data_IF_774572059947
#
_entry.id   IF_774572059947
#
_cell.length_a   1.000
_cell.length_b   1.000
_cell.length_c   1.000
_cell.angle_alpha   90.00
_cell.angle_beta   90.00
_cell.angle_gamma   90.00
#
_symmetry.space_group_name_H-M   'P 1'
#
loop_
_entity.id
_entity.type
_entity.pdbx_description
1 polymer ?
#
# COMPACT_ATOMS: atom_id res chain seq x y z
N UNK A 1 -40.04 40.55 -3.80
CA UNK A 1 -41.01 42.02 -3.83
C UNK A 1 -39.50 43.03 -3.58
N UNK A 2 -39.23 43.72 -4.47
CA UNK A 2 -38.21 44.72 -4.86
C UNK A 2 -37.05 44.29 -6.21
N UNK A 3 -37.22 43.73 -6.68
CA UNK A 3 -36.99 43.96 -8.76
C UNK A 3 -37.70 44.47 -9.80
N UNK A 4 -38.57 45.12 -9.67
CA UNK A 4 -39.53 45.55 -11.04
C UNK A 4 -39.33 47.19 -11.30
N UNK A 5 -38.61 47.58 -12.45
CA UNK A 5 -38.14 48.89 -12.62
C UNK A 5 -36.81 49.14 -13.44
N UNK A 6 -36.81 49.55 -14.77
CA UNK A 6 -37.05 50.17 -15.75
C UNK A 6 -36.71 49.44 -17.08
N UNK A 7 -37.17 49.89 -18.16
CA UNK A 7 -37.24 50.01 -19.93
C UNK A 7 -36.31 51.30 -19.91
N UNK A 8 -35.45 51.30 -20.50
CA UNK A 8 -34.75 52.04 -21.17
C UNK A 8 -34.40 50.88 -22.57
N UNK A 9 -35.10 51.83 -24.34
CA UNK A 9 -34.96 51.57 -25.61
C UNK A 9 -34.03 52.42 -25.82
N UNK A 10 -33.21 51.58 -26.34
CA UNK A 10 -32.05 52.54 -27.01
C UNK A 10 -31.73 51.64 -28.56
N UNK A 11 -32.00 52.59 -29.42
CA UNK A 11 -32.46 52.01 -31.28
C UNK A 11 -30.74 51.72 -31.15
N UNK A 12 -30.41 50.62 -31.68
CA UNK A 12 -29.63 49.89 -32.69
C UNK A 12 -29.95 50.43 -33.83
N UNK A 13 -29.53 51.78 -34.44
CA UNK A 13 -29.88 52.19 -36.38
C UNK A 13 -28.91 50.55 -36.94
N UNK A 14 -29.69 50.16 -37.91
CA UNK A 14 -28.56 49.66 -39.14
C UNK A 14 -28.12 50.60 -39.92
N UNK A 15 -26.90 50.88 -39.20
CA UNK A 15 -25.55 51.33 -41.12
C UNK A 15 -24.56 51.32 -40.16
N UNK A 16 -23.71 49.71 -40.88
CA UNK A 16 -22.10 49.69 -40.99
C UNK A 16 -21.64 48.38 -41.13
N UNK A 17 -23.08 47.76 -42.06
CA UNK A 17 -22.00 46.44 -42.53
C UNK A 17 -21.32 46.46 -43.99
N UNK A 18 -20.27 47.12 -43.55
CA UNK A 18 -19.45 47.26 -45.23
C UNK A 18 -18.06 47.20 -44.89
N UNK A 19 -17.81 46.61 -45.70
CA UNK A 19 -16.23 46.72 -45.77
C UNK A 19 -15.05 45.97 -44.77
N UNK A 20 -15.36 44.92 -44.44
CA UNK A 20 -14.24 44.31 -44.06
C UNK A 20 -13.34 43.54 -45.04
N UNK A 21 -12.68 44.06 -45.57
CA UNK A 21 -11.58 43.26 -46.46
C UNK A 21 -10.72 42.89 -45.45
N UNK A 22 -10.56 41.65 -46.00
CA UNK A 22 -9.17 40.63 -45.45
C UNK A 22 -8.04 41.26 -45.65
N UNK A 23 -7.66 41.90 -45.08
CA UNK A 23 -5.87 42.04 -44.97
C UNK A 23 -5.33 41.24 -44.40
N UNK A 24 -4.93 40.21 -45.56
CA UNK A 24 -3.81 39.54 -44.86
C UNK A 24 -2.57 40.15 -44.41
N UNK A 25 -2.52 40.46 -43.09
CA UNK A 25 -1.84 41.01 -43.09
C UNK A 25 -0.65 40.04 -42.37
N UNK A 26 0.51 39.56 -43.03
CA UNK A 26 1.94 38.80 -43.14
C UNK A 26 2.63 39.53 -41.86
N UNK A 27 2.79 38.59 -40.55
CA UNK A 27 3.29 39.16 -39.50
C UNK A 27 4.97 39.48 -39.79
N UNK A 28 4.91 40.90 -39.33
CA UNK A 28 6.44 41.86 -39.59
C UNK A 28 7.22 41.06 -39.11
N UNK A 29 8.69 40.63 -39.60
CA UNK A 29 9.72 39.75 -39.19
C UNK A 29 10.00 40.46 -37.69
N UNK A 30 9.23 41.54 -37.11
CA UNK A 30 9.73 41.80 -35.64
C UNK A 30 9.17 40.70 -34.74
N UNK A 31 7.90 41.11 -35.17
CA UNK A 31 7.22 39.97 -34.31
C UNK A 31 8.03 38.45 -33.81
N UNK A 32 8.54 38.07 -35.18
CA UNK A 32 9.41 36.47 -34.85
C UNK A 32 10.56 36.71 -34.17
N UNK A 33 11.49 37.71 -33.70
CA UNK A 33 12.67 38.15 -32.86
C UNK A 33 12.24 38.16 -31.46
N UNK A 34 11.53 38.87 -31.28
CA UNK A 34 10.72 38.10 -30.23
C UNK A 34 9.94 37.15 -29.30
N UNK A 35 9.84 36.21 -30.01
CA UNK A 35 9.33 34.65 -29.41
C UNK A 35 10.85 33.72 -29.30
N UNK A 36 11.84 34.61 -29.79
CA UNK A 36 13.16 33.68 -29.53
C UNK A 36 13.95 34.06 -28.54
N UNK A 37 13.83 35.11 -28.03
CA UNK A 37 15.01 35.51 -26.97
C UNK A 37 14.58 35.55 -25.30
N UNK A 38 13.56 34.61 -25.05
CA UNK A 38 13.34 34.52 -23.51
C UNK A 38 13.78 33.05 -23.06
N UNK A 39 14.99 32.37 -23.48
CA UNK A 39 15.75 30.78 -23.05
C UNK A 39 16.94 32.14 -22.75
N UNK A 40 16.27 33.21 -21.45
CA UNK A 40 16.90 33.11 -20.25
C UNK A 40 17.43 31.81 -19.43
N UNK A 41 18.52 31.50 -19.16
CA UNK A 41 19.23 30.44 -18.73
C UNK A 41 19.32 31.12 -17.10
N UNK A 42 18.48 30.65 -16.51
CA UNK A 42 18.17 30.84 -15.05
C UNK A 42 19.62 30.83 -15.03
N UNK A 43 20.37 31.95 -14.41
CA UNK A 43 21.60 31.71 -13.40
C UNK A 43 20.75 31.00 -12.27
N UNK A 44 21.51 29.84 -11.71
CA UNK A 44 21.17 28.93 -10.29
C UNK A 44 21.59 30.18 -9.59
N UNK A 45 20.76 30.89 -8.84
CA UNK A 45 21.00 31.39 -7.64
C UNK A 45 21.99 30.90 -6.68
N UNK A 46 23.03 31.28 -5.71
CA UNK A 46 23.58 30.77 -5.09
C UNK A 46 22.91 29.42 -3.96
N UNK A 47 21.38 30.14 -3.45
CA UNK A 47 20.63 29.30 -2.28
C UNK A 47 19.99 28.23 -3.37
N UNK A 48 19.61 28.59 -4.71
CA UNK A 48 19.25 27.32 -5.73
C UNK A 48 20.15 26.01 -5.51
N UNK A 49 21.51 26.50 -5.74
CA UNK A 49 22.29 25.25 -5.99
C UNK A 49 22.62 24.61 -4.68
N UNK A 50 22.56 25.38 -3.54
CA UNK A 50 22.99 24.68 -2.00
C UNK A 50 21.99 23.99 -2.19
N UNK A 51 20.53 24.43 -2.36
CA UNK A 51 19.51 23.49 -2.09
C UNK A 51 19.23 22.30 -2.66
N UNK A 52 19.88 22.31 -3.84
CA UNK A 52 19.96 21.06 -5.05
C UNK A 52 20.60 20.47 -4.27
N UNK A 53 22.02 20.67 -3.56
CA UNK A 53 23.22 20.13 -3.08
C UNK A 53 22.68 19.24 -1.77
N UNK A 54 22.23 20.25 -1.39
CA UNK A 54 21.63 19.38 0.20
C UNK A 54 20.59 18.41 0.27
N UNK A 55 19.60 18.44 -1.39
CA UNK A 55 18.50 17.58 -1.49
C UNK A 55 19.36 15.72 -2.19
N UNK A 56 20.36 16.86 -2.73
CA UNK A 56 20.87 15.55 -3.24
C UNK A 56 21.59 14.72 -2.44
N UNK A 57 22.29 15.25 -1.23
CA UNK A 57 23.31 14.61 -0.31
C UNK A 57 22.10 13.59 0.60
N UNK A 58 20.88 14.83 0.83
CA UNK A 58 19.82 13.59 1.51
C UNK A 58 19.52 12.32 1.16
N UNK A 59 18.97 12.36 -0.54
CA UNK A 59 18.85 11.04 -0.89
C UNK A 59 20.17 10.21 -1.56
N UNK A 60 21.07 10.46 -1.20
CA UNK A 60 22.29 9.79 -1.23
C UNK A 60 23.20 8.92 0.13
N UNK A 61 22.32 9.86 1.50
CA UNK A 61 22.16 9.46 2.72
C UNK A 61 21.42 8.39 2.74
N UNK A 62 20.19 8.65 2.49
CA UNK A 62 19.26 7.17 2.65
C UNK A 62 19.57 6.73 1.33
N UNK A 63 20.25 6.45 0.69
CA UNK A 63 20.41 5.11 -0.61
C UNK A 63 21.65 4.66 0.23
N UNK A 64 22.38 4.90 0.74
CA UNK A 64 23.78 4.81 1.18
C UNK A 64 22.89 4.06 2.58
N UNK A 65 22.03 4.64 3.66
CA UNK A 65 21.92 3.88 4.79
C UNK A 65 21.39 2.66 4.48
N UNK A 66 20.48 2.98 3.52
CA UNK A 66 19.12 1.48 3.10
C UNK A 66 20.34 0.29 2.41
N UNK A 67 20.99 0.82 1.36
CA UNK A 67 22.41 0.01 1.19
C UNK A 67 23.22 -0.46 1.67
N UNK A 68 24.08 0.00 2.84
CA UNK A 68 24.55 -0.31 4.05
C UNK A 68 23.87 -1.79 5.14
N UNK A 69 22.34 -1.16 5.13
CA UNK A 69 21.90 -2.01 5.62
C UNK A 69 21.59 -3.85 5.28
N UNK A 70 20.92 -3.68 3.82
CA UNK A 70 21.08 -4.38 2.93
C UNK A 70 22.42 -5.35 2.93
N UNK A 71 23.41 -4.91 3.07
CA UNK A 71 25.04 -5.45 2.99
C UNK A 71 25.28 -5.92 3.93
N UNK A 72 25.26 -5.03 5.76
CA UNK A 72 25.16 -5.67 7.03
C UNK A 72 24.45 -6.72 7.15
N UNK A 73 23.15 -6.99 6.58
CA UNK A 73 22.40 -8.51 6.93
C UNK A 73 22.91 -9.36 5.84
N UNK A 74 23.30 -9.36 4.64
CA UNK A 74 23.67 -10.33 4.20
C UNK A 74 25.12 -10.77 4.65
N UNK A 75 26.28 -9.51 5.04
CA UNK A 75 27.54 -10.17 6.09
C UNK A 75 27.39 -11.19 7.08
N UNK A 76 26.62 -10.50 7.92
CA UNK A 76 26.02 -11.05 8.79
C UNK A 76 25.39 -12.20 9.00
N UNK A 77 24.46 -12.30 8.31
CA UNK A 77 23.76 -13.76 7.54
C UNK A 77 24.91 -14.81 6.79
N UNK A 78 25.69 -14.09 6.46
CA UNK A 78 26.68 -14.94 5.37
C UNK A 78 27.20 -16.99 5.92
N UNK A 79 27.03 -16.66 7.68
CA UNK A 79 27.22 -17.68 8.54
C UNK A 79 26.22 -18.99 8.56
N UNK A 80 25.32 -18.29 8.52
CA UNK A 80 23.85 -19.22 8.37
C UNK A 80 24.11 -19.95 6.44
N UNK A 81 24.22 -19.02 6.01
CA UNK A 81 24.19 -19.85 4.69
C UNK A 81 25.18 -20.22 4.25
N UNK A 82 26.60 -20.19 4.67
CA UNK A 82 27.39 -21.10 4.52
C UNK A 82 27.48 -22.63 5.46
N UNK A 83 26.75 -22.27 6.11
CA UNK A 83 26.55 -23.40 7.00
C UNK A 83 25.08 -24.46 6.71
N UNK A 84 23.81 -23.97 6.14
CA UNK A 84 22.82 -24.48 5.54
C UNK A 84 22.90 -24.49 4.14
N UNK A 85 23.61 -23.51 3.83
CA UNK A 85 23.72 -23.70 2.00
C UNK A 85 22.17 -23.06 1.30
N UNK A 86 22.07 -23.08 0.29
CA UNK A 86 20.31 -22.72 -0.15
C UNK A 86 19.29 -23.82 0.61
N UNK A 87 19.73 -24.53 0.81
CA UNK A 87 18.45 -25.40 2.05
C UNK A 87 17.93 -24.72 3.20
N UNK A 88 18.81 -23.49 3.83
CA UNK A 88 18.40 -22.45 4.50
C UNK A 88 16.77 -21.81 4.15
N UNK A 89 16.80 -21.46 3.08
CA UNK A 89 15.95 -20.85 2.74
C UNK A 89 14.59 -22.10 2.43
N UNK A 90 14.86 -22.88 2.06
CA UNK A 90 13.41 -24.31 2.15
C UNK A 90 12.97 -25.55 3.43
N UNK A 91 14.28 -25.20 4.15
CA UNK A 91 13.67 -26.13 5.20
C UNK A 91 13.04 -25.44 5.98
N UNK A 92 12.05 -26.38 7.04
CA UNK A 92 11.05 -25.55 8.00
C UNK A 92 11.28 -26.00 9.18
N UNK A 93 12.45 -26.63 9.53
CA UNK A 93 12.94 -26.86 10.51
C UNK A 93 13.40 -25.22 11.55
N UNK A 94 12.82 -25.07 12.31
CA UNK A 94 13.35 -24.19 13.92
C UNK A 94 14.12 -24.23 14.62
N UNK A 95 15.00 -24.74 14.90
CA UNK A 95 15.08 -25.35 16.96
C UNK A 95 16.81 -24.69 17.37
N UNK A 96 16.17 -23.42 18.07
CA UNK A 96 17.24 -23.14 18.90
C UNK A 96 18.73 -24.09 19.85
N UNK A 97 17.80 -24.72 19.95
CA UNK A 97 18.36 -26.10 20.93
C UNK A 97 19.47 -26.73 20.24
N UNK A 98 19.21 -27.14 18.86
CA UNK A 98 20.44 -28.01 18.00
C UNK A 98 20.60 -27.17 17.28
N UNK A 99 20.77 -25.96 17.53
CA UNK A 99 21.21 -24.95 16.16
C UNK A 99 20.88 -25.39 14.99
N UNK A 100 19.51 -25.90 14.74
CA UNK A 100 19.19 -25.98 13.16
C UNK A 100 18.42 -24.90 12.69
N UNK A 101 18.18 -24.31 11.65
CA UNK A 101 18.12 -23.20 11.55
C UNK A 101 17.18 -22.92 9.85
N UNK A 102 15.83 -22.85 9.35
CA UNK A 102 15.18 -22.56 8.42
C UNK A 102 14.46 -21.90 7.91
N UNK A 103 14.27 -21.34 6.90
CA UNK A 103 13.49 -19.90 6.29
C UNK A 103 12.25 -20.23 6.25
N UNK A 104 11.70 -21.15 5.54
CA UNK A 104 10.74 -21.77 5.33
C UNK A 104 9.23 -21.43 6.37
N UNK A 105 9.12 -21.89 7.59
CA UNK A 105 8.12 -21.43 8.47
C UNK A 105 8.00 -19.97 8.75
N UNK A 106 8.76 -19.45 8.79
CA UNK A 106 8.49 -18.00 9.02
C UNK A 106 8.19 -17.32 7.82
N UNK A 107 8.68 -17.85 6.87
CA UNK A 107 8.76 -16.88 5.28
C UNK A 107 6.94 -17.41 5.28
N UNK A 108 6.49 -18.47 5.12
CA UNK A 108 5.28 -18.85 4.23
C UNK A 108 4.32 -18.43 5.63
N UNK A 109 4.21 -18.36 6.78
CA UNK A 109 3.71 -17.54 7.88
C UNK A 109 3.45 -15.87 6.90
N UNK A 110 4.82 -14.95 6.99
CA UNK A 110 4.66 -13.88 6.54
C UNK A 110 3.85 -13.88 4.75
N UNK A 111 4.49 -14.36 4.27
CA UNK A 111 3.37 -14.50 2.66
C UNK A 111 2.21 -14.41 3.24
N UNK A 112 1.66 -16.22 3.92
CA UNK A 112 0.11 -16.34 3.76
C UNK A 112 -0.76 -15.45 4.69
N UNK A 113 0.18 -14.54 5.47
CA UNK A 113 -0.64 -13.54 6.59
C UNK A 113 -0.88 -12.10 5.46
N UNK A 114 0.03 -12.25 5.25
CA UNK A 114 -0.05 -10.84 4.17
C UNK A 114 -1.19 -10.92 2.99
N UNK A 115 -1.23 -12.17 2.05
CA UNK A 115 -2.42 -12.43 1.46
C UNK A 115 -3.84 -12.19 1.71
N UNK A 116 -3.63 -12.71 3.00
CA UNK A 116 -5.28 -12.80 3.98
C UNK A 116 -5.44 -11.40 4.04
N UNK A 117 -4.45 -10.48 4.77
CA UNK A 117 -5.32 -8.96 5.35
C UNK A 117 -4.97 -8.53 3.97
N UNK A 118 -4.31 -8.57 2.66
CA UNK A 118 -4.34 -7.89 1.58
C UNK A 118 -5.78 -8.19 0.77
N UNK A 119 -6.15 -9.80 0.83
CA UNK A 119 -7.38 -10.47 0.43
C UNK A 119 -8.43 -9.35 0.61
N UNK A 120 -8.83 -8.99 2.30
CA UNK A 120 -9.67 -8.69 3.36
C UNK A 120 -9.61 -7.05 2.73
N UNK A 121 -8.47 -6.37 3.21
CA UNK A 121 -8.25 -5.01 2.93
C UNK A 121 -8.68 -4.36 1.72
N UNK A 122 -8.66 -5.23 0.61
CA UNK A 122 -8.58 -4.19 -0.86
C UNK A 122 -9.83 -4.25 -0.59
N UNK A 123 -10.69 -5.10 -0.93
CA UNK A 123 -12.30 -4.93 -1.26
C UNK A 123 -13.00 -4.27 -0.14
N UNK A 124 -12.56 -3.45 0.92
CA UNK A 124 -12.53 -2.47 2.40
C UNK A 124 -12.03 -1.21 1.64
N UNK A 125 -11.20 -1.30 1.20
CA UNK A 125 -10.51 0.12 0.85
C UNK A 125 -11.04 0.64 -0.47
N UNK A 126 -11.01 -0.45 -1.28
CA UNK A 126 -11.77 0.38 -2.57
C UNK A 126 -12.87 0.64 -2.11
N UNK A 127 -13.97 -0.20 -1.91
CA UNK A 127 -15.13 0.10 -1.54
C UNK A 127 -15.34 1.79 -0.54
N UNK A 128 -14.91 1.91 -0.04
CA UNK A 128 -14.71 3.08 0.79
C UNK A 128 -14.30 3.96 0.42
N UNK A 129 -12.98 4.45 -0.72
CA UNK A 129 -11.86 5.19 -1.01
C UNK A 129 -13.43 5.35 -2.77
N UNK A 130 -14.37 4.77 -3.13
CA UNK A 130 -15.58 4.62 -3.92
C UNK A 130 -16.44 5.40 -3.37
N UNK A 131 -16.36 5.22 -2.12
CA UNK A 131 -18.23 6.01 -1.79
C UNK A 131 -17.70 7.25 -1.29
N UNK A 132 -16.85 7.11 -0.60
CA UNK A 132 -15.87 8.90 -0.33
C UNK A 132 -15.66 9.62 -1.56
N UNK A 133 -15.45 9.20 -2.86
CA UNK A 133 -15.21 10.00 -3.96
C UNK A 133 -16.53 10.23 -4.74
N UNK A 134 -17.55 9.67 -4.66
CA UNK A 134 -18.24 9.37 -5.95
C UNK A 134 -19.69 9.66 -5.40
N UNK A 135 -19.80 9.20 -3.99
CA UNK A 135 -21.07 9.01 -3.62
C UNK A 135 -21.71 10.04 -2.24
N UNK A 136 -20.56 9.84 -1.33
CA UNK A 136 -20.91 10.48 -0.25
C UNK A 136 -21.29 12.11 -0.13
N UNK A 137 -21.86 12.71 0.44
CA UNK A 137 -22.12 14.03 0.51
C UNK A 137 -20.66 14.68 1.16
N UNK A 138 -20.59 15.73 0.69
CA UNK A 138 -18.81 16.78 0.31
C UNK A 138 -18.43 16.98 2.35
N UNK A 139 -20.00 17.46 3.34
CA UNK A 139 -19.73 17.16 4.65
C UNK A 139 -18.92 15.82 5.56
N UNK A 140 -19.86 14.81 4.66
CA UNK A 140 -19.28 13.29 5.26
C UNK A 140 -18.39 12.64 5.36
N UNK A 141 -17.89 13.12 3.61
CA UNK A 141 -16.50 12.80 2.80
C UNK A 141 -15.44 13.16 3.49
N UNK A 142 -15.72 14.83 4.37
CA UNK A 142 -14.89 15.43 4.56
C UNK A 142 -14.07 14.68 6.27
N UNK A 143 -15.61 14.62 6.83
CA UNK A 143 -15.47 14.41 8.41
C UNK A 143 -14.54 12.65 8.08
N UNK A 144 -15.66 11.50 7.52
CA UNK A 144 -15.02 10.05 7.46
C UNK A 144 -12.97 10.26 6.96
N UNK A 145 -12.58 10.84 6.15
CA UNK A 145 -12.18 11.04 5.11
C UNK A 145 -11.05 11.64 6.13
N UNK A 146 -11.18 12.73 7.14
CA UNK A 146 -10.27 12.46 7.97
C UNK A 146 -9.91 11.15 9.18
N UNK A 147 -11.16 11.00 9.19
CA UNK A 147 -11.38 9.88 10.64
C UNK A 147 -10.43 8.62 9.73
N UNK A 148 -10.57 8.08 8.28
CA UNK A 148 -9.91 7.22 8.20
C UNK A 148 -8.02 7.70 7.93
N UNK A 149 -7.92 8.74 7.90
CA UNK A 149 -6.48 8.90 7.66
C UNK A 149 -5.78 9.29 9.32
N UNK A 150 -6.36 9.64 10.55
CA UNK A 150 -6.12 9.48 11.10
C UNK A 150 -5.80 7.87 12.12
N UNK A 151 -6.58 7.32 11.92
CA UNK A 151 -7.09 5.87 11.79
C UNK A 151 -5.70 4.89 11.37
N UNK A 152 -5.16 5.94 9.89
CA UNK A 152 -3.85 5.00 9.29
C UNK A 152 -2.48 5.55 10.14
N UNK A 153 -3.21 6.84 10.81
CA UNK A 153 -1.76 6.69 11.97
C UNK A 153 -1.51 6.01 13.15
N UNK A 154 -2.59 5.26 13.29
CA UNK A 154 -2.58 4.78 14.55
C UNK A 154 -0.92 3.81 14.70
N UNK A 155 0.03 3.98 16.00
CA UNK A 155 0.78 2.81 16.31
C UNK A 155 0.03 1.24 15.76
N UNK A 156 1.04 0.54 15.39
CA UNK A 156 0.59 -1.01 14.55
C UNK A 156 0.47 -1.58 15.93
N UNK A 157 1.25 -1.37 17.13
CA UNK A 157 1.45 -2.05 18.43
C UNK A 157 -0.74 -1.96 19.13
N UNK A 158 -1.10 -0.64 19.12
CA UNK A 158 -2.36 -0.63 19.55
C UNK A 158 -3.29 -1.72 18.45
N UNK A 159 -3.41 -2.03 17.26
CA UNK A 159 -3.86 -3.16 16.43
C UNK A 159 -3.88 -4.59 17.54
N UNK A 160 -2.12 -4.83 17.61
CA UNK A 160 -2.10 -5.82 17.69
C UNK A 160 -2.22 -6.13 19.22
N UNK A 161 -2.96 -4.98 20.06
CA UNK A 161 -3.24 -5.65 21.68
C UNK A 161 -4.46 -5.49 21.61
N UNK A 162 -5.29 -4.61 20.93
CA UNK A 162 -6.74 -4.39 20.95
C UNK A 162 -7.10 -6.05 19.76
N UNK A 163 -6.51 -6.18 19.00
CA UNK A 163 -6.33 -7.72 18.59
C UNK A 163 -6.46 -9.25 19.39
N UNK A 164 -5.42 -9.10 19.96
CA UNK A 164 -5.30 -9.97 21.31
C UNK A 164 -6.56 -9.77 22.29
N UNK A 165 -6.96 -9.06 22.33
CA UNK A 165 -7.89 -8.55 23.87
C UNK A 165 -9.30 -9.01 23.59
N UNK A 166 -9.23 -8.74 21.90
CA UNK A 166 -11.00 -8.56 21.31
C UNK A 166 -10.88 -9.59 20.57
N UNK A 167 -10.20 -9.67 18.78
CA UNK A 167 -10.47 -10.45 17.99
C UNK A 167 -10.09 -11.76 18.42
N UNK A 168 -9.08 -12.44 19.03
CA UNK A 168 -8.29 -13.77 19.49
C UNK A 168 -9.87 -14.07 20.66
N UNK A 169 -10.50 -13.61 21.46
CA UNK A 169 -11.18 -14.35 22.30
C UNK A 169 -12.45 -14.96 20.99
N UNK A 170 -12.84 -13.64 19.99
CA UNK A 170 -13.69 -13.92 19.22
C UNK A 170 -13.88 -14.82 18.51
N UNK A 171 -12.64 -14.73 17.80
CA UNK A 171 -12.38 -16.13 17.07
C UNK A 171 -12.11 -17.54 17.43
N UNK A 172 -11.55 -17.67 18.71
CA UNK A 172 -11.04 -18.76 19.58
C UNK A 172 -12.88 -19.40 20.01
N UNK A 173 -13.71 -18.25 20.18
CA UNK A 173 -15.41 -19.18 20.75
C UNK A 173 -16.20 -19.13 19.75
N UNK A 174 -15.90 -18.57 19.06
CA UNK A 174 -17.08 -17.93 17.65
C UNK A 174 -16.62 -18.12 16.03
N UNK A 175 -16.17 -18.16 15.37
CA UNK A 175 -15.30 -18.09 14.11
C UNK A 175 -14.65 -19.35 14.24
N UNK A 176 -13.86 -19.56 14.84
CA UNK A 176 -13.08 -21.23 14.38
C UNK A 176 -14.05 -22.41 14.89
N UNK A 177 -14.55 -22.47 16.24
CA UNK A 177 -15.83 -23.25 16.24
C UNK A 177 -17.12 -23.53 15.28
N UNK A 178 -17.30 -22.50 14.98
CA UNK A 178 -18.32 -22.81 13.71
C UNK A 178 -17.90 -22.94 12.17
N UNK A 179 -16.50 -22.28 11.94
CA UNK A 179 -15.90 -22.75 10.64
C UNK A 179 -15.78 -24.47 10.56
N UNK A 180 -15.05 -24.78 11.66
CA UNK A 180 -14.70 -26.30 12.07
C UNK A 180 -15.83 -27.15 11.80
N UNK A 181 -17.29 -26.74 12.44
CA UNK A 181 -18.03 -27.38 12.78
C UNK A 181 -18.82 -27.62 11.40
N UNK A 182 -18.94 -26.37 10.60
CA UNK A 182 -19.95 -26.73 9.44
C UNK A 182 -19.08 -26.78 7.71
N UNK A 183 -17.80 -26.54 7.88
CA UNK A 183 -16.99 -26.99 6.83
C UNK A 183 -15.72 -28.57 7.32
N UNK A 184 -16.06 -29.12 7.86
CA UNK A 184 -15.40 -30.30 8.01
C UNK A 184 -15.33 -31.64 7.78
N UNK A 185 -16.98 -31.15 6.87
CA UNK A 185 -17.35 -32.57 6.00
C UNK A 185 -17.12 -32.08 4.25
N UNK A 186 -15.81 -30.75 4.23
CA UNK A 186 -16.03 -30.23 2.59
C UNK A 186 -14.57 -31.09 2.60
N UNK A 187 -14.23 -31.55 1.48
CA UNK A 187 -12.86 -32.07 1.13
C UNK A 187 -12.35 -31.08 0.39
N UNK A 188 -10.68 -30.99 0.93
CA UNK A 188 -10.09 -29.69 0.81
C UNK A 188 -10.41 -28.91 1.92
N UNK A 189 -11.20 -27.83 2.38
CA UNK A 189 -11.48 -27.12 3.56
C UNK A 189 -11.13 -27.47 4.59
N UNK A 190 -11.09 -28.78 5.20
CA UNK A 190 -10.97 -29.42 6.09
C UNK A 190 -9.05 -29.95 6.32
N UNK A 191 -8.43 -29.91 5.44
CA UNK A 191 -6.98 -29.57 5.39
C UNK A 191 -6.51 -28.36 5.99
N UNK A 192 -7.07 -27.33 5.34
CA UNK A 192 -7.02 -25.65 5.64
C UNK A 192 -7.98 -24.83 7.27
N UNK A 193 -8.34 -25.45 7.67
CA UNK A 193 -9.21 -25.39 8.84
C UNK A 193 -9.35 -26.39 10.23
N UNK A 194 -8.30 -27.12 9.74
CA UNK A 194 -7.85 -27.97 10.75
C UNK A 194 -7.50 -27.51 12.08
N UNK A 195 -7.31 -28.27 13.64
CA UNK A 195 -6.71 -27.75 14.48
C UNK A 195 -7.47 -27.29 15.65
N UNK A 196 -6.88 -26.87 16.99
CA UNK A 196 -7.67 -26.73 18.45
C UNK A 196 -8.15 -25.25 18.12
N UNK A 197 -9.08 -24.01 18.54
CA UNK A 197 -9.47 -23.16 18.63
C UNK A 197 -8.76 -22.08 19.32
N UNK A 198 -7.30 -22.08 19.16
CA UNK A 198 -6.78 -21.29 19.95
C UNK A 198 -6.80 -19.61 20.09
N UNK A 199 -7.49 -19.29 18.96
CA UNK A 199 -7.72 -18.02 18.65
C UNK A 199 -6.83 -17.57 17.96
N UNK A 200 -5.64 -17.73 18.15
CA UNK A 200 -4.10 -17.23 17.32
C UNK A 200 -3.91 -17.93 16.72
N UNK A 201 -3.34 -17.35 15.63
CA UNK A 201 -3.06 -18.00 14.07
C UNK A 201 -2.90 -17.33 13.15
N UNK A 202 -2.65 -18.03 11.88
CA UNK A 202 -2.97 -17.52 10.62
C UNK A 202 -3.66 -16.58 10.31
N UNK A 203 -5.16 -16.92 10.35
CA UNK A 203 -5.99 -16.24 10.04
C UNK A 203 -6.85 -14.85 10.56
N UNK A 204 -6.56 -14.88 12.58
CA UNK A 204 -6.42 -13.72 13.07
C UNK A 204 -5.28 -12.94 13.12
N UNK A 205 -4.26 -13.20 12.78
CA UNK A 205 -2.80 -12.31 11.80
C UNK A 205 -3.48 -11.78 10.90
N UNK A 206 -4.02 -11.98 9.70
CA UNK A 206 -4.25 -11.68 8.28
C UNK A 206 -5.78 -10.52 8.39
N UNK A 207 -6.53 -11.11 9.67
CA UNK A 207 -7.90 -10.30 9.98
C UNK A 207 -7.50 -8.57 10.51
N UNK A 208 -6.25 -9.13 11.13
CA UNK A 208 -6.07 -7.42 12.18
C UNK A 208 -5.12 -7.13 11.06
N UNK A 209 -4.23 -7.68 10.37
CA UNK A 209 -3.72 -7.03 9.07
C UNK A 209 -4.14 -6.30 8.38
N UNK A 210 -5.43 -6.75 8.22
CA UNK A 210 -6.49 -6.54 6.79
C UNK A 210 -7.46 -4.84 7.75
N UNK A 211 -7.56 -4.95 9.14
CA UNK A 211 -7.84 -3.86 9.85
C UNK A 211 -7.41 -2.52 9.56
N UNK A 212 -5.20 -2.98 10.04
CA UNK A 212 -4.79 -1.92 10.06
C UNK A 212 -4.36 -1.15 8.63
N UNK A 213 -4.49 -2.39 7.24
CA UNK A 213 -3.91 -1.72 6.48
C UNK A 213 -5.06 -1.05 5.55
N UNK A 214 -6.19 -1.73 5.93
CA UNK A 214 -7.50 -0.87 4.94
C UNK A 214 -7.52 1.09 5.42
N UNK A 215 -7.42 1.23 6.38
CA UNK A 215 -7.33 2.96 6.59
C UNK A 215 -6.62 3.37 5.28
N UNK A 216 -5.46 3.17 5.24
CA UNK A 216 -3.96 3.59 4.93
C UNK A 216 -4.15 3.32 3.15
N UNK A 217 -4.64 2.14 2.91
CA UNK A 217 -5.23 1.64 1.41
C UNK A 217 -6.18 2.72 1.33
N UNK A 218 -7.41 2.91 2.12
CA UNK A 218 -8.38 3.81 1.84
C UNK A 218 -8.00 4.81 1.20
N UNK A 219 -6.81 5.75 2.42
CA UNK A 219 -6.55 7.17 1.95
C UNK A 219 -5.95 7.24 0.52
N UNK A 220 -4.49 5.96 0.32
CA UNK A 220 -3.87 6.31 -1.08
C UNK A 220 -5.27 6.24 -2.37
N UNK A 221 -5.91 4.92 -2.02
CA UNK A 221 -6.75 5.26 -3.49
C UNK A 221 -8.09 6.33 -3.45
N UNK A 222 -8.34 7.22 -2.28
CA UNK A 222 -9.34 8.08 -2.87
C UNK A 222 -8.45 9.33 -3.14
N UNK A 223 -7.07 9.80 -2.68
CA UNK A 223 -5.92 10.66 -3.51
C UNK A 223 -5.78 10.58 -4.84
N UNK A 224 -6.01 8.90 -5.05
CA UNK A 224 -5.76 8.34 -6.55
C UNK A 224 -6.97 8.67 -7.65
N UNK A 225 -8.63 8.12 -7.00
CA UNK A 225 -9.20 8.85 -7.74
C UNK A 225 -9.95 10.15 -7.64
N UNK A 226 -9.18 11.10 -6.38
CA UNK A 226 -9.52 12.30 -6.40
C UNK A 226 -8.21 13.10 -7.54
N UNK A 227 -7.46 13.09 -7.98
CA UNK A 227 -6.44 13.18 -8.56
C UNK A 227 -6.89 13.15 -10.12
N UNK A 228 -7.98 12.90 -10.50
CA UNK A 228 -8.56 12.89 -11.85
C UNK A 228 -9.19 14.08 -11.97
N UNK A 229 -8.77 14.67 -13.57
CA UNK A 229 -9.29 15.67 -14.00
C UNK A 229 -10.50 15.69 -14.26
N UNK A 230 -11.46 16.61 -13.59
CA UNK A 230 -12.95 17.29 -13.55
C UNK A 230 -13.78 16.91 -14.93
N UNK A 231 -12.77 17.65 -15.58
CA UNK A 231 -13.69 17.53 -16.72
C UNK A 231 -13.80 15.64 -17.73
N UNK A 232 -13.31 14.92 -17.69
CA UNK A 232 -13.20 13.52 -17.72
C UNK A 232 -14.43 13.15 -17.08
N UNK A 233 -14.71 13.37 -15.73
CA UNK A 233 -15.65 13.28 -14.94
C UNK A 233 -17.61 14.05 -15.27
N UNK A 234 -17.05 15.04 -15.82
CA UNK A 234 -17.97 16.33 -16.19
C UNK A 234 -18.43 15.82 -17.48
N UNK A 235 -17.86 15.24 -18.21
CA UNK A 235 -18.26 15.09 -19.76
C UNK A 235 -18.61 14.03 -19.85
N UNK A 236 -18.33 12.75 -19.08
CA UNK A 236 -19.18 11.49 -18.87
C UNK A 236 -20.88 12.07 -18.32
N UNK A 237 -21.34 12.86 -17.34
CA UNK A 237 -21.88 12.88 -17.31
C UNK A 237 -23.03 13.97 -18.14
N UNK A 238 -22.49 14.90 -18.45
CA UNK A 238 -22.82 15.36 -20.15
C UNK A 238 -23.58 14.23 -21.14
N UNK A 239 -22.80 12.94 -21.17
CA UNK A 239 -23.68 12.15 -21.88
C UNK A 239 -24.04 10.99 -21.16
N UNK A 240 -24.78 11.48 -20.17
CA UNK A 240 -25.82 10.55 -19.26
C UNK A 240 -25.40 9.90 -18.39
N UNK A 241 -24.17 9.45 -18.11
CA UNK A 241 -24.11 8.34 -17.69
C UNK A 241 -24.20 8.53 -15.83
N UNK A 242 -24.44 7.56 -15.43
CA UNK A 242 -24.77 7.24 -13.77
C UNK A 242 -23.64 7.22 -13.01
N UNK A 243 -23.05 8.18 -11.83
CA UNK A 243 -22.60 7.90 -10.67
C UNK A 243 -21.83 6.49 -10.99
N UNK A 244 -22.56 5.63 -10.92
CA UNK A 244 -21.77 3.92 -11.00
C UNK A 244 -21.29 3.71 -12.43
N UNK A 245 -21.71 4.30 -13.59
CA UNK A 245 -21.08 4.22 -14.83
C UNK A 245 -19.69 4.95 -14.82
N UNK A 246 -20.07 6.30 -14.50
CA UNK A 246 -18.43 7.18 -14.30
C UNK A 246 -17.63 6.47 -13.41
N UNK A 247 -17.85 5.85 -12.15
CA UNK A 247 -16.55 5.23 -11.37
C UNK A 247 -16.26 3.98 -12.29
N UNK A 248 -16.78 3.09 -12.85
CA UNK A 248 -16.29 1.73 -13.38
C UNK A 248 -15.70 1.94 -14.62
N UNK A 249 -16.39 2.95 -15.81
CA UNK A 249 -15.97 3.01 -17.11
C UNK A 249 -14.80 4.18 -17.52
N UNK A 250 -14.76 5.19 -16.36
CA UNK A 250 -13.95 6.55 -16.33
C UNK A 250 -13.14 6.43 -15.38
N UNK A 251 -13.54 6.22 -14.04
CA UNK A 251 -12.47 6.45 -13.05
C UNK A 251 -11.77 5.94 -12.76
N UNK A 252 -12.04 4.49 -12.87
CA UNK A 252 -11.36 2.98 -12.54
C UNK A 252 -10.03 2.28 -13.61
N UNK A 253 -10.70 2.76 -15.05
CA UNK A 253 -9.70 3.04 -15.66
C UNK A 253 -8.87 3.69 -15.81
N UNK A 254 -8.85 4.87 -15.44
CA UNK A 254 -7.91 5.84 -15.53
C UNK A 254 -7.09 5.75 -14.39
N UNK A 255 -7.29 5.29 -12.92
CA UNK A 255 -6.67 5.02 -11.80
C UNK A 255 -6.09 4.05 -11.95
N UNK A 256 -6.20 2.83 -12.71
CA UNK A 256 -5.56 1.80 -12.45
C UNK A 256 -4.22 1.73 -12.05
N UNK A 257 -3.28 2.55 -12.33
CA UNK A 257 -1.87 2.87 -12.53
C UNK A 257 -1.74 2.86 -10.89
N UNK A 258 -2.35 4.01 -10.07
CA UNK A 258 -2.75 4.35 -8.96
C UNK A 258 -2.98 2.92 -7.55
N UNK A 259 -4.22 2.41 -8.36
CA UNK A 259 -5.32 1.51 -7.55
C UNK A 259 -3.48 0.59 -7.30
N UNK A 260 -2.63 0.20 -8.54
CA UNK A 260 -2.07 -0.77 -8.57
C UNK A 260 -0.86 -0.65 -7.23
N UNK A 261 -0.33 0.66 -7.15
CA UNK A 261 0.05 1.59 -6.74
C UNK A 261 -0.28 1.64 -4.99
N UNK A 262 -1.31 1.98 -5.05
CA UNK A 262 -1.80 1.59 -3.40
C UNK A 262 -2.11 0.31 -2.76
N UNK A 263 -2.17 -0.99 -3.69
CA UNK A 263 -2.27 -1.95 -3.20
C UNK A 263 -0.85 -2.67 -2.91
N UNK A 264 0.29 -2.42 -3.61
CA UNK A 264 1.25 -2.48 -3.49
C UNK A 264 2.26 -2.20 -2.39
N UNK A 265 1.87 -0.66 -1.99
CA UNK A 265 2.10 0.10 -0.61
C UNK A 265 1.55 -0.80 0.38
N UNK A 266 -0.07 -1.35 0.49
CA UNK A 266 -0.50 -1.88 1.46
C UNK A 266 0.41 -3.42 2.01
N UNK A 267 0.51 -4.14 0.53
CA UNK A 267 1.30 -5.13 0.88
C UNK A 267 2.69 -4.97 1.33
N UNK A 268 3.61 -3.97 1.06
CA UNK A 268 4.95 -3.86 1.46
C UNK A 268 4.63 -3.43 3.30
N UNK A 269 3.31 -2.56 3.31
CA UNK A 269 3.59 -2.45 4.89
C UNK A 269 3.06 -3.69 5.95
N UNK A 270 2.53 -4.55 5.01
CA UNK A 270 1.82 -6.06 5.67
C UNK A 270 2.89 -6.64 6.07
N UNK A 271 4.12 -6.89 4.72
CA UNK A 271 5.02 -8.07 4.65
C UNK A 271 6.06 -7.66 5.91
N UNK A 272 6.40 -6.23 6.32
CA UNK A 272 7.38 -5.55 7.00
C UNK A 272 6.63 -5.90 8.53
N UNK A 273 5.34 -6.31 8.70
CA UNK A 273 4.68 -6.15 10.42
C UNK A 273 4.90 -6.74 10.79
N UNK A 274 5.31 -6.07 12.19
CA UNK A 274 5.98 -6.79 13.62
C UNK A 274 5.17 -6.94 14.68
N UNK A 275 5.22 -5.78 15.05
CA UNK A 275 4.12 -5.49 16.27
C UNK A 275 2.95 -6.04 16.47
N UNK A 276 1.72 -5.55 15.34
CA UNK A 276 0.48 -5.97 15.16
C UNK A 276 0.13 -7.70 15.35
N UNK A 277 1.36 -8.34 14.68
CA UNK A 277 1.20 -9.96 14.39
C UNK A 277 1.67 -10.18 15.28
N UNK A 278 2.63 -9.74 15.94
CA UNK A 278 3.40 -11.07 17.29
C UNK A 278 2.40 -10.65 18.05
N UNK A 279 1.49 -10.27 18.49
CA UNK A 279 0.47 -10.51 19.95
C UNK A 279 -0.70 -11.65 19.23
N UNK A 280 -0.37 -11.54 17.83
CA UNK A 280 -1.79 -12.71 17.16
C UNK A 280 -2.11 -13.53 16.68
N UNK A 281 -0.47 -13.94 16.23
CA UNK A 281 -0.28 -15.09 15.61
C UNK A 281 0.15 -16.19 16.13
N UNK A 282 0.95 -16.07 17.08
CA UNK A 282 0.91 -17.41 18.61
C UNK A 282 2.64 -17.64 18.56
N UNK A 283 3.38 -17.09 17.83
CA UNK A 283 5.04 -17.52 17.31
C UNK A 283 5.55 -19.08 17.78
N UNK A 284 4.90 -20.04 16.86
CA UNK A 284 4.95 -21.39 17.17
C UNK A 284 5.95 -20.95 15.74
N UNK A 285 6.64 -22.13 14.99
CA UNK A 285 7.85 -21.88 14.56
C UNK A 285 7.72 -23.15 13.85
N UNK A 286 6.37 -23.91 13.53
CA UNK A 286 5.93 -25.04 12.94
C UNK A 286 5.45 -25.32 11.55
N UNK A 287 5.60 -26.16 10.79
CA UNK A 287 4.83 -25.57 9.32
C UNK A 287 3.53 -26.34 9.18
N UNK A 288 2.48 -25.97 8.44
CA UNK A 288 1.29 -26.76 8.41
C UNK A 288 0.48 -25.97 7.34
N UNK A 289 -0.72 -26.28 6.67
CA UNK A 289 -1.87 -25.87 5.94
C UNK A 289 -2.77 -25.15 6.88
N UNK A 290 -3.14 -25.46 8.40
CA UNK A 290 -3.85 -24.62 8.88
C UNK A 290 -3.91 -23.25 9.24
N UNK A 291 -4.51 -22.45 8.74
CA UNK A 291 -5.01 -21.31 9.13
C UNK A 291 -5.04 -20.96 10.40
N UNK A 292 -5.91 -21.75 11.19
CA UNK A 292 -6.26 -21.86 12.97
C UNK A 292 -5.10 -22.13 13.58
N UNK A 293 -3.82 -22.44 12.86
CA UNK A 293 -3.32 -23.24 13.88
C UNK A 293 -1.73 -21.76 14.11
N UNK A 294 -1.21 -21.37 15.14
CA UNK A 294 -0.25 -20.84 15.65
C UNK A 294 0.92 -21.01 14.37
N UNK A 295 1.18 -19.87 14.65
CA UNK A 295 2.46 -19.97 13.60
C UNK A 295 3.59 -18.10 14.03
N UNK A 296 4.36 -18.33 12.74
CA UNK A 296 5.21 -16.89 13.10
C UNK A 296 5.63 -16.44 11.59
N UNK A 297 5.97 -15.38 12.00
CA UNK A 297 6.42 -14.40 10.51
C UNK A 297 7.58 -14.05 10.45
N UNK A 298 8.72 -13.82 9.89
CA UNK A 298 9.93 -13.48 9.47
C UNK A 298 10.25 -12.31 10.55
N UNK A 299 9.28 -11.53 10.66
CA UNK A 299 9.41 -10.46 11.46
C UNK A 299 8.95 -10.47 12.70
N UNK A 300 8.06 -11.01 13.43
CA UNK A 300 7.64 -11.36 14.47
C UNK A 300 8.84 -12.61 15.39
N UNK A 301 9.39 -13.31 14.40
CA UNK A 301 10.50 -14.01 14.97
C UNK A 301 11.89 -13.64 15.31
N UNK A 302 11.98 -12.40 14.51
CA UNK A 302 13.21 -11.79 15.11
C UNK A 302 13.17 -10.40 15.85
N UNK A 303 11.55 -10.08 15.93
CA UNK A 303 11.62 -9.03 17.09
C UNK A 303 11.67 -10.18 18.54
N UNK A 304 11.25 -11.38 18.65
CA UNK A 304 11.57 -11.78 19.77
C UNK A 304 12.86 -12.68 20.14
N UNK A 305 13.33 -12.93 18.93
CA UNK A 305 14.20 -13.93 19.37
C UNK A 305 16.38 -13.25 19.25
N UNK A 306 16.09 -12.00 18.28
CA UNK A 306 16.92 -11.18 17.92
C UNK A 306 17.61 -10.53 19.53
N UNK A 307 16.88 -9.72 20.23
CA UNK A 307 17.35 -9.49 21.48
C UNK A 307 18.08 -10.91 22.51
N UNK A 308 17.35 -11.50 22.47
CA UNK A 308 18.09 -12.70 23.33
C UNK A 308 19.17 -13.20 22.80
N UNK A 309 19.52 -13.12 21.07
CA UNK A 309 20.74 -14.06 20.50
C UNK A 309 21.99 -13.64 21.03
N UNK A 310 23.05 -14.07 21.13
CA UNK A 310 24.34 -14.18 21.47
C UNK A 310 25.11 -13.47 20.46
N UNK A 311 25.85 -12.14 20.31
CA UNK A 311 26.89 -11.80 19.52
C UNK A 311 27.74 -12.72 18.61
N UNK A 312 28.40 -12.81 17.68
CA UNK A 312 28.54 -14.28 16.80
C UNK A 312 28.01 -15.45 17.06
N UNK A 313 26.99 -15.74 17.34
CA UNK A 313 26.18 -16.77 17.46
C UNK A 313 25.50 -17.63 16.09
N UNK A 314 25.05 -18.66 15.45
CA UNK A 314 24.48 -19.06 14.54
C UNK A 314 23.05 -18.89 14.13
N UNK A 315 22.89 -18.25 15.56
CA UNK A 315 21.29 -18.14 15.55
C UNK A 315 20.98 -16.70 15.60
N UNK A 316 21.93 -15.77 15.53
CA UNK A 316 22.07 -14.24 15.59
C UNK A 316 21.62 -14.22 13.72
N UNK A 317 23.00 -14.85 12.90
CA UNK A 317 23.65 -14.86 12.21
C UNK A 317 22.56 -15.27 10.92
N UNK A 318 21.31 -16.54 11.52
CA UNK A 318 20.07 -17.39 11.18
C UNK A 318 19.18 -16.08 10.98
N UNK A 319 19.07 -15.20 12.17
CA UNK A 319 17.62 -14.22 12.16
C UNK A 319 18.08 -13.09 11.35
N UNK A 320 19.76 -12.60 10.92
CA UNK A 320 20.49 -11.64 9.95
C UNK A 320 19.78 -12.40 8.58
N UNK A 321 20.30 -13.75 8.17
CA UNK A 321 20.02 -13.92 7.22
C UNK A 321 18.17 -13.99 7.03
N UNK A 322 17.49 -14.26 8.00
CA UNK A 322 16.14 -13.88 7.38
C UNK A 322 15.27 -12.74 7.17
N UNK A 323 16.39 -11.64 7.69
CA UNK A 323 15.89 -10.07 7.58
C UNK A 323 16.18 -10.01 6.12
N UNK A 324 17.40 -10.53 5.74
CA UNK A 324 17.94 -10.32 4.29
C UNK A 324 17.00 -11.02 3.73
N UNK A 325 16.23 -11.93 3.36
CA UNK A 325 15.61 -12.74 2.37
C UNK A 325 14.10 -12.14 2.51
N UNK A 326 13.53 -11.75 3.95
CA UNK A 326 12.44 -10.94 3.90
C UNK A 326 12.90 -9.31 3.31
N UNK A 327 13.93 -8.87 3.39
CA UNK A 327 14.01 -7.72 2.27
C UNK A 327 13.82 -7.94 0.88
N UNK A 328 14.63 -9.17 0.38
CA UNK A 328 14.87 -9.52 -0.71
C UNK A 328 13.26 -9.50 -1.67
N UNK A 329 12.27 -10.40 -1.03
CA UNK A 329 10.89 -10.54 -0.96
C UNK A 329 10.08 -9.14 -1.15
N UNK A 330 10.49 -8.41 -0.56
CA UNK A 330 9.91 -6.91 -0.37
C UNK A 330 10.00 -6.57 -1.27
N UNK A 331 11.56 -6.28 -2.14
CA UNK A 331 11.91 -5.90 -3.47
C UNK A 331 11.74 -6.80 -4.52
N UNK A 332 11.25 -7.64 -4.43
CA UNK A 332 10.67 -8.85 -5.46
C UNK A 332 9.03 -8.17 -5.58
N UNK A 333 8.69 -8.00 -4.81
CA UNK A 333 6.93 -7.60 -4.45
C UNK A 333 7.06 -6.28 -5.06
N UNK A 334 7.44 -5.03 -5.07
CA UNK A 334 7.78 -4.22 -5.43
C UNK A 334 8.45 -4.08 -6.90
N UNK A 335 9.18 -4.78 -7.50
CA UNK A 335 10.06 -4.71 -9.01
C UNK A 335 8.42 -5.61 -9.32
N UNK A 336 7.86 -6.41 -9.18
CA UNK A 336 6.84 -7.21 -9.94
C UNK A 336 5.48 -6.37 -10.01
N UNK A 337 5.21 -5.67 -9.23
CA UNK A 337 4.18 -4.66 -8.62
C UNK A 337 4.96 -3.32 -10.41
N UNK A 338 5.91 -3.14 -9.95
CA UNK A 338 6.32 -2.30 -11.06
C UNK A 338 6.36 -2.19 -12.49
N UNK A 339 6.47 -3.96 -12.85
CA UNK A 339 6.37 -4.34 -14.21
C UNK A 339 4.86 -4.69 -15.03
N UNK A 340 3.45 -4.80 -13.85
CA UNK A 340 2.86 -4.68 -13.94
C UNK A 340 1.47 -3.60 -14.53
N UNK A 341 2.40 -2.46 -13.72
CA UNK A 341 2.01 -0.94 -14.34
C UNK A 341 2.64 -0.41 -15.56
N UNK A 342 4.04 -1.16 -16.26
CA UNK A 342 4.64 -1.17 -17.36
C UNK A 342 4.00 -1.39 -18.37
N UNK A 343 2.97 -2.55 -18.29
CA UNK A 343 2.22 -3.15 -19.47
C UNK A 343 0.75 -2.44 -19.84
N UNK A 344 0.68 -1.31 -18.67
CA UNK A 344 -0.63 -0.38 -19.35
C UNK A 344 -0.76 1.22 -19.89
N UNK A 345 0.06 0.97 -20.87
CA UNK A 345 0.36 2.02 -21.58
C UNK A 345 -0.64 1.76 -22.69
#
# INVERSE_FOLDING_TARGET
>A
MWWLRSPDNARFSSQSFSRMTLATATPSEEARDTVGASRSGSRRSGPDTAFHFLVAASALLVLVVLGGLVVLMGIGGSQAFRTFGLGFAFSDVWNPVADLYGAWAPLFGTIVSTLIGVAIALPLAFGTAFWLTAMAPPRIAAIVGTAVQLLAAVPSIIFGMWGFFTIVPFMARTVQPFLTHHFKHVPGIKFIIHGAPFGTGLMTAGLVLAVMIAPFMTAVMRDVFAAMPNMLRESAYGLGATRWDVMWKVVVPWSRSGMIGAIVLGMGRALGETMAVTFVIGNVTDVGWSLFAPRSTVASLIALQFPESPAGSLRLSALLALGFILMLLSFASLALARMLRGNTK
#
